data_IF_676004731773
#
_entry.id   IF_676004731773
#
_cell.length_a   1.000
_cell.length_b   1.000
_cell.length_c   1.000
_cell.angle_alpha   90.00
_cell.angle_beta   90.00
_cell.angle_gamma   90.00
#
_symmetry.space_group_name_H-M   'P 1'
#
loop_
_entity.id
_entity.type
_entity.pdbx_description
1 polymer ?
#
# COMPACT_ATOMS: atom_id res chain seq x y z
N UNK A 1 10.99 0.68 -0.83
CA UNK A 1 10.64 -0.71 -1.38
C UNK A 1 9.30 -0.74 -0.43
N UNK A 2 8.42 -0.69 -1.74
CA UNK A 2 6.93 -0.89 -1.49
C UNK A 2 6.47 -2.19 -1.88
N UNK A 3 7.08 -2.16 -3.32
CA UNK A 3 6.60 -3.50 -4.24
C UNK A 3 5.95 -4.65 -3.68
N UNK A 4 6.53 -5.06 -2.87
CA UNK A 4 6.81 -6.43 -1.96
C UNK A 4 5.60 -6.07 -1.29
N UNK A 5 5.22 -5.44 -0.35
CA UNK A 5 4.16 -5.46 0.00
C UNK A 5 2.78 -5.14 -0.95
N UNK A 6 3.09 -4.46 -1.63
CA UNK A 6 1.68 -4.32 -3.11
C UNK A 6 1.72 -5.56 -3.61
N UNK A 7 2.52 -6.62 -3.74
CA UNK A 7 1.99 -7.69 -5.09
C UNK A 7 1.43 -8.43 -3.95
N UNK A 8 1.92 -8.73 -2.55
CA UNK A 8 1.46 -9.18 -1.65
C UNK A 8 -0.33 -9.26 -1.29
N UNK A 9 -0.28 -8.13 -1.16
CA UNK A 9 -1.85 -7.76 -0.67
C UNK A 9 -2.28 -8.09 -2.49
N UNK A 10 -2.10 -7.38 -2.96
CA UNK A 10 -2.70 -8.06 -4.47
C UNK A 10 -2.81 -9.47 -4.85
N UNK A 11 -2.16 -9.84 -4.12
CA UNK A 11 -1.90 -11.30 -4.58
C UNK A 11 -3.05 -12.30 -3.93
N UNK A 12 -2.78 -11.74 -2.32
CA UNK A 12 -3.68 -12.15 -1.17
C UNK A 12 -5.27 -12.25 -2.04
N UNK A 13 -5.77 -10.89 -1.97
CA UNK A 13 -7.44 -10.29 -2.62
C UNK A 13 -7.47 -11.54 -3.90
N UNK A 14 -6.63 -11.60 -4.57
CA UNK A 14 -6.97 -12.58 -5.65
C UNK A 14 -7.43 -13.99 -5.05
N UNK A 15 -6.42 -14.34 -4.52
CA UNK A 15 -6.65 -15.58 -3.85
C UNK A 15 -7.95 -15.56 -2.86
N UNK A 16 -8.37 -14.79 -1.70
CA UNK A 16 -9.65 -14.69 -1.49
C UNK A 16 -10.77 -14.32 -2.57
N UNK A 17 -10.84 -14.02 -3.64
CA UNK A 17 -12.06 -14.24 -4.14
C UNK A 17 -12.07 -14.86 -4.87
N UNK A 18 -10.71 -15.89 -5.01
CA UNK A 18 -10.89 -17.35 -5.86
C UNK A 18 -11.64 -18.48 -4.93
N UNK A 19 -11.26 -18.45 -3.62
CA UNK A 19 -11.85 -18.98 -2.56
C UNK A 19 -13.23 -18.51 -2.54
N UNK A 20 -13.69 -17.49 -2.40
CA UNK A 20 -15.39 -17.08 -2.33
C UNK A 20 -15.86 -17.63 -3.64
N UNK A 21 -15.24 -17.55 -4.46
CA UNK A 21 -15.95 -18.06 -5.51
C UNK A 21 -15.98 -19.88 -5.72
N UNK A 22 -14.85 -20.08 -5.58
CA UNK A 22 -14.90 -21.70 -5.04
C UNK A 22 -15.91 -22.51 -4.34
N UNK A 23 -16.51 -21.57 -3.29
CA UNK A 23 -17.58 -22.39 -2.34
C UNK A 23 -16.52 -23.37 -1.69
N UNK A 24 -17.53 -23.86 -0.18
CA UNK A 24 -17.37 -25.02 0.09
C UNK A 24 -16.99 -26.13 -0.13
N UNK A 25 -17.68 -26.71 -1.24
CA UNK A 25 -17.54 -27.98 -1.78
C UNK A 25 -16.20 -28.53 -2.47
N UNK A 26 -15.58 -27.08 -2.42
CA UNK A 26 -14.01 -27.37 -3.11
C UNK A 26 -13.29 -27.54 -2.36
N UNK A 27 -12.26 -28.91 -2.15
CA UNK A 27 -10.86 -28.27 -0.95
C UNK A 27 -10.14 -27.33 -1.22
N UNK A 28 -9.66 -26.86 -3.15
CA UNK A 28 -8.79 -26.15 -3.14
C UNK A 28 -9.24 -24.91 -2.87
N UNK A 29 -10.69 -24.60 -2.43
CA UNK A 29 -11.16 -23.09 -1.94
C UNK A 29 -10.65 -22.67 -0.66
N UNK A 30 -10.69 -23.59 0.55
CA UNK A 30 -10.20 -23.74 1.81
C UNK A 30 -8.51 -23.56 1.67
N UNK A 31 -8.32 -23.89 0.35
CA UNK A 31 -6.05 -23.82 0.98
C UNK A 31 -6.06 -22.50 0.02
N UNK A 32 -6.87 -22.06 -0.82
CA UNK A 32 -6.87 -20.34 -1.15
C UNK A 32 -7.25 -19.26 -0.03
N UNK A 33 -8.03 -19.83 0.73
CA UNK A 33 -8.08 -18.91 2.14
C UNK A 33 -6.85 -19.19 3.09
N UNK A 34 -6.33 -20.16 3.12
CA UNK A 34 -5.18 -20.76 4.00
C UNK A 34 -4.31 -19.84 3.18
N UNK A 35 -4.09 -19.49 1.83
CA UNK A 35 -2.60 -19.06 1.07
C UNK A 35 -2.78 -17.72 1.25
N UNK A 36 -4.19 -16.95 0.95
CA UNK A 36 -4.50 -15.58 1.15
C UNK A 36 -4.15 -15.07 2.45
N UNK A 37 -4.42 -15.98 3.25
CA UNK A 37 -3.89 -15.43 5.06
C UNK A 37 -2.52 -15.29 5.02
N UNK A 38 -2.10 -16.17 4.79
CA UNK A 38 -0.43 -16.01 4.84
C UNK A 38 0.26 -15.30 4.44
N UNK A 39 -0.17 -15.36 2.76
CA UNK A 39 0.41 -14.23 1.90
C UNK A 39 0.03 -12.44 2.31
N UNK A 40 -0.78 -12.47 2.98
CA UNK A 40 -1.64 -10.95 3.59
C UNK A 40 -0.60 -10.64 5.21
N UNK A 41 -0.52 -11.94 5.81
CA UNK A 41 -0.13 -11.39 7.37
C UNK A 41 1.46 -11.03 6.56
N UNK A 42 2.57 -11.93 5.40
CA UNK A 42 3.80 -11.96 5.41
C UNK A 42 3.93 -10.17 4.27
N UNK A 43 2.68 -10.25 3.92
CA UNK A 43 2.30 -8.79 3.59
C UNK A 43 2.47 -7.44 4.16
N UNK A 44 2.03 -7.48 5.04
CA UNK A 44 1.75 -6.91 6.39
C UNK A 44 2.99 -6.57 7.15
N UNK A 45 3.68 -7.70 7.58
CA UNK A 45 4.70 -7.41 8.18
C UNK A 45 6.07 -7.19 7.34
N UNK A 46 6.32 -6.94 5.96
CA UNK A 46 7.29 -6.32 5.39
C UNK A 46 6.59 -4.65 5.24
N UNK A 47 5.09 -4.50 5.32
CA UNK A 47 4.58 -3.24 4.99
C UNK A 47 5.41 -2.41 6.24
N UNK A 48 5.27 -3.23 7.97
CA UNK A 48 5.76 -2.15 9.03
C UNK A 48 7.05 -1.75 8.86
N UNK A 49 7.94 -2.33 8.19
CA UNK A 49 9.48 -1.95 7.69
C UNK A 49 9.62 -0.85 7.03
N UNK A 50 8.41 -1.02 5.44
CA UNK A 50 8.55 -0.16 4.99
C UNK A 50 8.14 0.71 5.34
N UNK A 51 7.31 1.23 6.69
CA UNK A 51 6.09 2.21 6.90
C UNK A 51 7.43 3.00 7.83
N UNK A 52 7.87 1.79 9.06
CA UNK A 52 9.27 2.90 9.38
C UNK A 52 10.26 3.75 8.85
N UNK A 53 10.86 2.67 7.89
CA UNK A 53 11.92 3.69 7.10
C UNK A 53 11.22 4.98 6.20
N UNK A 54 10.30 4.61 5.40
CA UNK A 54 9.19 6.01 5.30
C UNK A 54 9.24 6.99 6.01
N UNK A 55 8.74 6.81 7.14
CA UNK A 55 8.98 7.51 7.99
C UNK A 55 9.84 8.47 8.44
N UNK A 56 11.29 7.64 8.78
CA UNK A 56 12.43 8.28 8.79
C UNK A 56 12.50 9.33 8.07
N UNK A 57 12.80 9.03 6.46
CA UNK A 57 13.03 9.64 5.02
C UNK A 57 12.19 10.81 5.40
N UNK A 58 11.08 10.65 5.42
CA UNK A 58 9.81 11.75 5.40
C UNK A 58 10.59 13.12 6.51
N UNK A 59 10.72 12.63 7.78
CA UNK A 59 11.03 13.75 8.77
C UNK A 59 12.62 14.35 8.29
N UNK A 60 13.54 13.73 7.99
CA UNK A 60 14.56 14.15 7.59
C UNK A 60 14.76 15.12 6.30
N UNK A 61 14.14 14.54 5.44
CA UNK A 61 13.99 14.95 4.34
C UNK A 61 12.97 15.77 3.20
N UNK A 62 12.24 16.08 4.25
CA UNK A 62 10.85 16.88 3.66
C UNK A 62 10.51 18.53 4.84
N UNK A 63 10.66 20.07 4.13
CA UNK A 63 10.67 20.65 4.41
C UNK A 63 9.02 21.18 4.35
N UNK A 64 8.18 21.76 4.78
CA UNK A 64 6.60 22.52 5.11
C UNK A 64 6.72 23.16 3.74
N UNK A 65 5.46 23.26 3.19
CA UNK A 65 5.23 24.38 2.29
C UNK A 65 5.60 24.21 0.60
N UNK A 66 6.53 22.76 0.46
CA UNK A 66 6.71 22.32 -0.86
C UNK A 66 5.62 21.05 -1.37
N UNK A 67 5.44 21.09 -2.72
CA UNK A 67 4.83 20.43 -3.26
C UNK A 67 4.89 18.72 -3.06
N UNK A 68 6.14 18.39 -3.03
CA UNK A 68 6.86 17.37 -2.44
C UNK A 68 6.14 17.13 -0.88
N UNK A 69 6.32 17.85 -0.32
CA UNK A 69 5.48 17.35 0.86
C UNK A 69 3.84 17.08 1.23
N UNK A 70 3.34 17.36 -0.17
CA UNK A 70 2.07 17.21 -0.16
C UNK A 70 1.90 15.93 -0.44
N UNK A 71 2.83 15.70 -1.61
CA UNK A 71 2.53 14.39 -1.89
C UNK A 71 3.16 13.54 -0.98
N UNK A 72 4.37 13.84 -0.20
CA UNK A 72 4.33 12.68 1.01
C UNK A 72 3.64 12.78 1.96
N UNK A 73 2.68 13.77 2.33
CA UNK A 73 1.50 13.66 2.91
C UNK A 73 0.10 12.99 2.50
N UNK A 74 -0.14 12.79 0.82
CA UNK A 74 -1.03 12.34 0.64
C UNK A 74 -0.56 10.71 0.62
N UNK A 75 0.68 10.39 0.14
CA UNK A 75 1.53 9.33 0.23
C UNK A 75 0.92 8.76 1.71
N UNK A 76 1.61 9.03 2.71
CA UNK A 76 1.39 8.75 4.13
C UNK A 76 -0.11 8.50 4.47
N UNK A 77 -0.69 9.45 4.38
CA UNK A 77 -2.12 9.15 4.94
C UNK A 77 -2.59 8.19 3.93
N UNK A 78 -2.60 7.89 2.51
CA UNK A 78 -3.02 6.71 2.17
C UNK A 78 -2.77 5.06 2.97
N UNK A 79 -1.35 5.39 3.18
CA UNK A 79 -0.47 3.94 3.69
C UNK A 79 -0.71 3.94 5.02
N UNK A 80 -1.14 4.95 5.54
CA UNK A 80 -1.70 4.37 7.19
C UNK A 80 -3.07 3.85 6.99
N UNK A 81 -4.03 4.66 5.97
CA UNK A 81 -5.15 4.29 6.18
C UNK A 81 -5.31 2.42 5.91
N UNK A 82 -4.16 2.14 4.82
CA UNK A 82 -3.80 0.91 4.57
C UNK A 82 -3.52 -0.27 5.48
N UNK A 83 -2.85 0.43 6.53
CA UNK A 83 -2.28 -0.69 7.66
C UNK A 83 -3.20 -0.65 8.60
N UNK A 84 -3.99 0.20 8.80
CA UNK A 84 -4.93 0.85 9.87
C UNK A 84 -6.07 -0.76 9.52
N UNK A 85 -6.38 -0.82 7.93
CA UNK A 85 -7.33 -1.64 6.91
C UNK A 85 -6.98 -3.33 7.36
N UNK A 86 -5.33 -2.90 6.91
CA UNK A 86 -4.91 -4.10 7.36
C UNK A 86 -4.78 -5.02 8.49
N UNK A 87 -4.69 -4.33 9.57
CA UNK A 87 -4.44 -4.89 10.68
C UNK A 87 -5.62 -5.43 11.33
N UNK A 88 -7.16 -5.05 10.75
CA UNK A 88 -8.34 -4.90 11.18
C UNK A 88 -9.25 -6.37 10.55
N UNK A 89 -8.49 -6.29 8.84
CA UNK A 89 -8.24 -7.68 8.03
C UNK A 89 -8.16 -8.59 8.63
N UNK A 90 -6.52 -9.05 8.96
CA UNK A 90 -5.38 -9.71 9.94
C UNK A 90 -6.62 -10.29 10.88
N UNK A 91 -6.85 -9.47 12.20
CA UNK A 91 -7.48 -9.87 13.29
C UNK A 91 -9.11 -10.46 13.11
N UNK A 92 -9.51 -10.07 11.72
CA UNK A 92 -10.51 -10.58 11.67
C UNK A 92 -10.18 -12.57 11.26
N UNK A 93 -9.24 -12.15 10.00
CA UNK A 93 -8.77 -13.50 9.64
C UNK A 93 -8.41 -14.64 10.87
N UNK A 94 -7.26 -14.39 11.68
CA UNK A 94 -7.30 -14.95 12.95
C UNK A 94 -8.16 -15.46 13.36
N UNK A 95 -9.27 -14.66 13.81
CA UNK A 95 -10.55 -15.32 14.10
C UNK A 95 -11.45 -16.27 13.92
N UNK A 96 -11.61 -15.98 12.06
CA UNK A 96 -12.17 -17.62 11.50
C UNK A 96 -10.97 -18.16 11.09
N UNK A 97 -10.10 -18.20 11.15
CA UNK A 97 -8.94 -18.87 9.94
C UNK A 97 -8.98 -20.52 10.58
N UNK A 98 -9.41 -20.78 11.09
CA UNK A 98 -9.48 -22.33 11.44
C UNK A 98 -10.99 -22.86 11.61
N UNK A 99 -12.39 -22.12 11.26
CA UNK A 99 -13.44 -22.36 11.38
C UNK A 99 -13.65 -22.38 10.09
N UNK A 100 -13.58 -20.88 8.95
CA UNK A 100 -14.36 -20.93 8.25
C UNK A 100 -13.50 -21.67 6.89
N UNK A 101 -14.59 -22.26 6.28
CA UNK A 101 -14.07 -23.22 5.05
C UNK A 101 -13.65 -22.53 3.64
N UNK A 102 -14.46 -21.35 3.63
CA UNK A 102 -13.60 -20.78 2.73
C UNK A 102 -13.59 -18.97 3.28
N UNK A 103 -13.07 -17.95 1.97
CA UNK A 103 -12.95 -16.93 2.46
C UNK A 103 -13.85 -16.12 2.30
N UNK A 104 -14.57 -15.73 3.56
CA UNK A 104 -15.91 -14.60 4.22
C UNK A 104 -15.98 -13.41 3.11
N UNK A 105 -16.90 -13.00 2.81
CA UNK A 105 -17.53 -12.07 1.47
C UNK A 105 -16.66 -10.38 2.47
N UNK A 106 -17.15 -10.81 3.67
CA UNK A 106 -16.71 -9.07 4.36
C UNK A 106 -15.06 -9.27 4.25
N UNK A 107 -14.41 -10.40 4.61
CA UNK A 107 -12.85 -10.06 4.23
C UNK A 107 -12.46 -10.32 2.47
N UNK A 108 -12.99 -10.70 1.69
CA UNK A 108 -13.23 -10.53 0.12
C UNK A 108 -13.13 -8.84 -0.12
N UNK A 109 -13.95 -8.13 0.23
CA UNK A 109 -14.74 -6.84 0.28
C UNK A 109 -13.45 -6.17 0.94
N UNK A 110 -13.15 -6.04 2.13
CA UNK A 110 -11.78 -5.54 2.69
C UNK A 110 -10.01 -5.68 2.15
N UNK A 111 -9.86 -6.73 1.34
CA UNK A 111 -9.14 -7.29 1.02
C UNK A 111 -8.68 -6.54 -0.77
N UNK A 112 -9.91 -6.51 -1.43
CA UNK A 112 -10.07 -6.20 -2.66
C UNK A 112 -9.85 -3.84 -2.53
N UNK A 113 -10.16 -3.87 -1.49
CA UNK A 113 -10.46 -2.29 -1.10
C UNK A 113 -9.04 -2.25 -0.87
N UNK A 114 -8.49 -2.85 0.38
CA UNK A 114 -6.92 -2.60 0.30
C UNK A 114 -5.59 -2.60 -0.85
N UNK A 115 -5.83 -4.07 -1.50
CA UNK A 115 -5.60 -3.89 -2.83
C UNK A 115 -5.26 -2.47 -3.90
N UNK A 116 -6.52 -2.27 -3.48
CA UNK A 116 -7.04 -1.24 -4.59
C UNK A 116 -6.44 0.30 -4.05
N UNK A 117 -6.41 0.50 -2.82
CA UNK A 117 -5.60 1.60 -2.00
C UNK A 117 -4.37 1.23 -2.07
N UNK A 118 -3.49 0.40 -1.78
CA UNK A 118 -2.26 0.24 -2.19
C UNK A 118 -1.77 0.88 -3.32
N UNK A 119 -2.56 0.21 -4.64
CA UNK A 119 -2.06 0.63 -6.13
C UNK A 119 -1.75 2.03 -6.10
N UNK A 120 -3.54 2.13 -5.70
CA UNK A 120 -3.70 4.03 -5.64
C UNK A 120 -2.00 4.96 -4.50
N UNK A 121 -2.16 4.36 -3.57
CA UNK A 121 -0.80 5.32 -2.78
C UNK A 121 0.13 4.63 -3.56
N UNK A 122 1.02 3.73 -4.09
CA UNK A 122 1.98 3.47 -4.84
C UNK A 122 2.37 4.73 -5.95
N UNK A 123 1.19 5.13 -6.46
CA UNK A 123 1.34 5.99 -7.49
C UNK A 123 2.03 7.07 -6.79
N UNK A 124 1.50 8.04 -6.05
CA UNK A 124 2.59 8.67 -5.13
C UNK A 124 3.57 8.26 -4.52
N UNK A 125 4.00 7.38 -4.32
CA UNK A 125 5.39 6.52 -3.85
C UNK A 125 6.21 6.06 -5.47
N UNK A 126 5.54 6.34 -5.85
CA UNK A 126 6.14 6.05 -7.59
C UNK A 126 6.79 7.66 -7.99
N UNK A 127 5.80 8.57 -8.10
CA UNK A 127 6.20 10.13 -8.17
C UNK A 127 7.10 10.41 -7.51
N UNK A 128 7.25 10.29 -6.27
CA UNK A 128 8.48 10.82 -5.44
C UNK A 128 9.79 10.26 -5.78
N UNK A 129 9.45 8.56 -5.63
CA UNK A 129 11.03 8.25 -6.33
C UNK A 129 11.13 8.65 -7.77
N UNK A 130 10.88 8.10 -8.95
CA UNK A 130 10.75 8.29 -10.09
C UNK A 130 10.85 9.55 -10.61
N UNK A 131 10.29 10.38 -10.62
CA UNK A 131 9.55 12.21 -10.51
C UNK A 131 10.77 13.24 -9.71
N UNK A 132 10.28 12.86 -8.41
CA UNK A 132 10.42 13.92 -7.26
C UNK A 132 12.28 13.60 -6.99
N UNK A 133 13.24 12.59 -7.39
CA UNK A 133 14.19 12.12 -6.83
C UNK A 133 14.36 11.84 -5.34
N UNK A 134 13.30 11.36 -4.57
CA UNK A 134 13.21 11.41 -3.35
C UNK A 134 14.68 10.79 -2.72
N UNK A 135 15.31 11.03 -1.70
CA UNK A 135 16.37 10.40 -1.06
C UNK A 135 17.45 10.26 -2.43
N UNK A 136 17.62 11.37 -2.96
CA UNK A 136 18.56 11.33 -4.31
C UNK A 136 19.29 12.83 -4.13
N UNK A 137 20.82 12.64 -4.07
CA UNK A 137 21.38 13.89 -3.67
C UNK A 137 21.23 15.19 -4.58
N UNK A 138 21.30 14.77 -5.98
CA UNK A 138 20.90 15.53 -7.49
C UNK A 138 19.24 16.46 -7.52
N UNK A 139 18.66 15.82 -6.63
CA UNK A 139 17.16 16.15 -6.61
C UNK A 139 16.46 17.50 -6.08
N UNK A 140 17.54 17.82 -5.12
CA UNK A 140 17.55 19.21 -4.39
C UNK A 140 16.88 20.25 -5.34
N UNK A 141 17.38 20.44 -6.35
CA UNK A 141 17.49 22.03 -7.21
C UNK A 141 16.68 21.45 -8.34
N UNK A 142 15.17 20.64 -7.95
CA UNK A 142 14.03 20.33 -8.82
C UNK A 142 12.96 21.27 -8.27
N UNK A 143 12.34 22.24 -8.91
CA UNK A 143 11.31 22.71 -8.83
C UNK A 143 10.34 22.22 -7.75
N UNK A 144 9.74 21.42 -7.53
CA UNK A 144 8.99 20.82 -6.69
C UNK A 144 9.13 20.87 -5.14
N UNK A 145 10.60 21.30 -4.67
CA UNK A 145 11.22 20.82 -4.10
C UNK A 145 11.33 22.54 -3.34
N UNK A 146 10.60 23.56 -3.77
CA UNK A 146 10.89 24.85 -3.38
C UNK A 146 9.94 24.76 -2.61
N UNK A 147 9.41 26.36 -2.09
CA UNK A 147 8.27 26.67 -1.32
C UNK A 147 7.32 27.17 -2.56
N UNK A 148 6.27 26.11 -2.27
CA UNK A 148 5.36 27.14 -3.64
C UNK A 148 3.87 26.62 -3.41
N UNK A 149 2.57 27.31 -3.33
CA UNK A 149 1.65 27.10 -3.27
C UNK A 149 0.81 26.77 -4.64
N UNK A 150 1.84 26.80 -5.62
CA UNK A 150 1.70 25.84 -7.11
C UNK A 150 1.71 24.81 -7.03
N UNK A 151 1.58 23.95 -8.01
CA UNK A 151 1.91 22.51 -8.54
C UNK A 151 2.69 22.81 -9.84
N UNK A 152 4.16 22.14 -9.68
CA UNK A 152 4.29 21.76 -11.26
C UNK A 152 4.04 20.81 -12.22
N UNK A 153 3.77 21.38 -12.82
CA UNK A 153 3.00 20.26 -14.30
C UNK A 153 4.30 19.82 -15.10
N UNK A 154 4.06 18.45 -15.62
CA UNK A 154 5.23 18.14 -16.26
C UNK A 154 5.41 18.86 -17.82
N UNK A 155 4.79 20.01 -18.23
CA UNK A 155 4.84 20.87 -19.27
C UNK A 155 5.52 22.06 -18.73
N UNK A 156 5.80 22.42 -17.21
CA UNK A 156 6.30 23.44 -16.78
C UNK A 156 7.82 23.34 -16.89
N UNK A 157 8.44 22.42 -17.18
CA UNK A 157 9.99 21.93 -16.58
C UNK A 157 10.95 23.18 -17.70
N UNK A 158 10.43 23.90 -18.29
CA UNK A 158 11.19 24.93 -19.11
C UNK A 158 11.40 26.57 -19.02
N UNK A 159 10.93 27.03 -18.06
CA UNK A 159 10.21 28.38 -17.81
C UNK A 159 11.91 29.19 -17.60
#
# INVERSE_FOLDING_TARGET
MTDIPIAAYIIAAGFDVLSAIGGEDRGWAREMWHAATYTFVAGAAVSVFAALTGWWDARKSSEAGTQARRTINTHATIMITVTVLALANIAWRLNGYNTEAVTPIGIVILSVVIAALVSVGSTFGGTLVYDYGFNVETAGDSPVWHKSETDVFPGQRDG
#
